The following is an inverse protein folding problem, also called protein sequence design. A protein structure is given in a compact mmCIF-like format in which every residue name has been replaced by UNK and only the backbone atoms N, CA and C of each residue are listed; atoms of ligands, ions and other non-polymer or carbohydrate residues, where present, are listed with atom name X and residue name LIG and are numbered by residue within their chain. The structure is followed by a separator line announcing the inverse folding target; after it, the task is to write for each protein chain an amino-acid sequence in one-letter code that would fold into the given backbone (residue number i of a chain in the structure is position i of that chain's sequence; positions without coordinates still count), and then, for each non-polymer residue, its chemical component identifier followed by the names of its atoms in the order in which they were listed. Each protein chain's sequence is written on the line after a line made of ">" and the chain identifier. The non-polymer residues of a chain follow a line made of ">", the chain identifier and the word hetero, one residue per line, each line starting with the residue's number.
data_IF_334883989626
#
_entry.id   IF_334883989626
#
_cell.length_a   1.000
_cell.length_b   1.000
_cell.length_c   1.000
_cell.angle_alpha   90.00
_cell.angle_beta   90.00
_cell.angle_gamma   90.00
#
_symmetry.space_group_name_H-M   'P 1'
#
loop_
_entity.id
_entity.type
_entity.pdbx_description
1 polymer ?
#
# COMPACT_ATOMS: atom_id res chain seq x y z
N UNK A 1 -8.01 13.94 1.22
CA UNK A 1 -6.83 13.29 0.51
C UNK A 1 -6.91 12.30 1.09
N UNK A 2 -7.11 10.62 -0.67
CA UNK A 2 -6.91 9.28 -0.20
C UNK A 2 -5.25 8.69 -0.64
N UNK A 3 -4.79 8.23 0.81
CA UNK A 3 -3.60 7.60 1.13
C UNK A 3 -3.49 6.07 0.76
N UNK A 4 -2.55 5.71 -0.30
CA UNK A 4 -2.66 4.50 -0.58
C UNK A 4 -1.32 3.77 0.26
N UNK A 5 -1.55 2.71 1.34
CA UNK A 5 -0.27 2.26 1.64
C UNK A 5 -0.41 0.74 1.15
N UNK A 6 0.58 0.93 0.67
CA UNK A 6 0.53 -0.33 0.11
C UNK A 6 1.72 -1.56 1.12
N UNK A 7 1.50 -3.26 1.29
CA UNK A 7 2.70 -3.86 1.84
C UNK A 7 2.97 -5.07 1.38
N UNK A 8 3.39 -6.23 1.47
CA UNK A 8 3.38 -7.44 1.13
C UNK A 8 3.95 -8.18 2.50
N UNK A 9 4.67 -9.31 2.36
CA UNK A 9 5.55 -9.70 3.43
C UNK A 9 4.96 -9.93 4.66
N UNK A 10 3.77 -10.44 5.28
CA UNK A 10 3.85 -10.38 6.40
C UNK A 10 2.86 -9.13 6.50
N UNK A 11 2.97 -8.09 6.34
CA UNK A 11 2.14 -6.58 6.40
C UNK A 11 2.97 -5.48 8.00
N UNK A 12 3.88 -6.07 8.31
CA UNK A 12 4.81 -5.60 9.33
C UNK A 12 4.91 -4.16 9.29
N UNK A 13 5.75 -3.27 7.77
CA UNK A 13 5.50 -2.22 7.66
C UNK A 13 4.49 -0.97 7.40
N UNK A 14 3.90 -1.69 6.43
CA UNK A 14 2.34 -1.29 6.35
C UNK A 14 1.70 -0.81 7.34
N UNK A 15 1.55 -1.94 7.95
CA UNK A 15 0.74 -1.77 9.75
C UNK A 15 1.23 -0.94 10.53
N UNK A 16 2.71 -0.51 10.81
CA UNK A 16 3.50 0.55 11.24
C UNK A 16 3.06 1.71 10.72
N UNK A 17 3.30 1.77 9.09
CA UNK A 17 2.61 3.06 9.09
C UNK A 17 1.36 3.65 8.88
N UNK A 18 0.87 2.46 9.01
CA UNK A 18 -1.00 3.16 8.95
C UNK A 18 -1.55 3.30 10.61
N UNK A 19 -0.84 3.15 11.61
CA UNK A 19 -0.70 3.39 13.22
C UNK A 19 -0.17 4.77 12.67
N UNK A 20 0.51 5.11 12.68
CA UNK A 20 1.63 6.66 12.23
C UNK A 20 0.81 7.42 11.84
N UNK A 21 0.11 7.07 10.30
CA UNK A 21 -0.58 8.12 10.06
C UNK A 21 -2.14 8.20 10.59
N UNK A 22 -2.36 7.36 10.88
CA UNK A 22 -3.98 7.49 12.14
C UNK A 22 -3.58 8.09 13.55
N UNK A 23 -1.76 8.11 13.94
CA UNK A 23 -1.95 9.15 14.85
C UNK A 23 -2.00 10.11 14.55
N UNK A 24 -1.42 10.70 13.50
CA UNK A 24 -0.64 11.97 13.30
C UNK A 24 -1.60 13.01 12.32
N UNK A 25 -2.36 12.29 11.78
CA UNK A 25 -3.63 12.99 11.22
C UNK A 25 -5.34 12.60 10.95
N UNK A 26 -5.39 11.71 12.28
CA UNK A 26 -6.77 11.71 12.18
C UNK A 26 -7.40 10.94 11.68
N UNK A 27 -8.63 11.46 11.47
CA UNK A 27 -9.70 11.35 10.22
C UNK A 27 -9.99 11.83 9.09
N UNK A 28 -8.48 13.09 8.77
CA UNK A 28 -8.44 13.97 7.89
C UNK A 28 -7.81 13.41 6.33
N UNK A 29 -7.59 12.21 6.56
CA UNK A 29 -7.09 11.24 5.36
C UNK A 29 -7.67 10.10 5.23
N UNK A 30 -8.23 10.29 4.30
CA UNK A 30 -8.11 8.23 3.97
C UNK A 30 -7.57 7.18 3.64
N UNK A 31 -7.23 6.32 4.21
CA UNK A 31 -6.04 5.36 4.60
C UNK A 31 -6.27 4.20 3.53
N UNK A 32 -6.05 4.16 2.18
CA UNK A 32 -6.47 2.46 1.53
C UNK A 32 -5.55 1.98 1.79
N UNK A 33 -5.59 0.46 2.18
CA UNK A 33 -4.70 -0.86 2.48
C UNK A 33 -4.68 -1.70 1.50
N UNK A 34 -3.39 -1.43 0.62
CA UNK A 34 -3.53 -2.47 -0.41
C UNK A 34 -2.26 -3.76 0.03
N UNK A 35 -2.68 -4.69 -0.08
CA UNK A 35 -2.20 -5.94 0.20
C UNK A 35 -1.66 -6.63 -1.01
N UNK A 36 -0.28 -6.97 -1.21
CA UNK A 36 0.09 -8.31 -2.02
C UNK A 36 -0.62 -9.45 -1.81
N UNK A 37 -0.76 -9.48 -0.58
CA UNK A 37 -1.85 -10.37 -0.34
C UNK A 37 -2.72 -10.49 0.91
N UNK A 38 -3.07 -10.87 1.15
CA UNK A 38 -4.55 -10.94 2.11
C UNK A 38 -3.92 -11.15 3.17
N UNK A 39 -3.28 -11.07 4.03
CA UNK A 39 -2.74 -11.10 5.52
C UNK A 39 -2.29 -9.77 5.37
N UNK A 40 -1.19 -9.20 4.85
CA UNK A 40 -1.10 -7.72 5.09
C UNK A 40 -2.25 -6.84 4.65
N UNK A 41 -3.06 -6.65 3.77
CA UNK A 41 -3.97 -6.03 3.86
C UNK A 41 -5.13 -6.17 5.30
N UNK A 42 -4.89 -7.53 5.86
CA UNK A 42 -5.99 -7.45 6.98
C UNK A 42 -5.55 -6.57 7.75
N UNK A 43 -3.95 -6.95 8.13
CA UNK A 43 -2.87 -6.35 9.26
C UNK A 43 -3.02 -4.85 9.08
N UNK A 44 -3.15 -4.32 7.95
CA UNK A 44 -3.31 -2.84 7.92
C UNK A 44 -5.02 -2.04 7.91
N UNK A 45 -5.70 -3.10 7.57
CA UNK A 45 -7.33 -2.55 7.90
C UNK A 45 -6.94 -2.50 9.75
N UNK A 46 -6.80 -3.66 10.53
CA UNK A 46 -6.66 -4.01 12.06
C UNK A 46 -6.00 -2.53 12.65
N UNK A 47 -5.19 -2.02 12.03
CA UNK A 47 -4.12 -0.74 11.81
C UNK A 47 -4.87 0.16 12.40
N UNK A 48 -5.82 0.33 11.09
CA UNK A 48 -6.96 1.40 11.52
C UNK A 48 -7.07 2.52 9.97
N UNK A 49 -6.61 1.66 9.17
CA UNK A 49 -6.95 1.84 8.00
C UNK A 49 -8.20 1.95 7.40
N UNK A 50 -8.98 2.96 6.76
CA UNK A 50 -10.34 3.03 6.27
C UNK A 50 -11.23 1.21 5.40
N UNK A 51 -10.26 1.42 4.82
CA UNK A 51 -10.63 0.49 3.08
C UNK A 51 -9.36 -0.62 2.87
N UNK A 52 -9.68 -1.81 3.04
CA UNK A 52 -8.20 -2.22 2.47
C UNK A 52 -8.91 -3.40 1.24
N UNK A 53 -8.10 -3.77 0.35
CA UNK A 53 -8.18 -4.30 -0.65
C UNK A 53 -6.25 -5.63 -1.08
N UNK A 54 -6.60 -6.59 -1.66
CA UNK A 54 -5.56 -7.00 -1.73
C UNK A 54 -5.65 -7.89 -2.83
N UNK A 55 -4.00 -8.05 -3.61
CA UNK A 55 -4.01 -8.30 -5.15
C UNK A 55 -3.66 -7.86 -5.97
N UNK A 56 -3.48 -8.32 -7.24
CA UNK A 56 -2.77 -7.79 -8.55
C UNK A 56 -3.82 -6.79 -8.69
N UNK A 57 -4.88 -6.90 -9.19
CA UNK A 57 -5.58 -6.54 -9.95
C UNK A 57 -5.98 -4.99 -9.33
N UNK A 58 -6.24 -5.10 -7.50
CA UNK A 58 -6.48 -3.90 -6.65
C UNK A 58 -5.66 -2.64 -6.44
N UNK A 59 -4.42 -3.40 -6.29
CA UNK A 59 -2.96 -2.45 -6.69
C UNK A 59 -2.88 -2.07 -8.07
N UNK A 60 -3.02 -2.33 -9.19
CA UNK A 60 -3.55 -1.87 -10.50
C UNK A 60 -4.36 -1.24 -10.90
N UNK A 61 -5.21 -1.52 -10.06
CA UNK A 61 -6.80 -0.62 -10.44
C UNK A 61 -6.34 0.41 -9.50
N UNK A 62 -6.30 0.68 -8.35
CA UNK A 62 -6.03 1.58 -7.16
C UNK A 62 -4.92 2.52 -7.42
N UNK A 63 -3.39 2.40 -7.85
CA UNK A 63 -2.68 3.24 -7.85
C UNK A 63 -2.43 4.22 -8.71
N UNK A 64 -3.85 4.47 -9.33
CA UNK A 64 -3.88 5.77 -10.04
C UNK A 64 -5.13 6.47 -9.60
N UNK A 65 -5.50 5.40 -8.51
CA UNK A 65 -6.96 6.39 -8.03
C UNK A 65 -6.94 7.16 -6.32
N UNK A 66 -5.74 7.12 -6.18
CA UNK A 66 -5.25 7.84 -4.70
C UNK A 66 -4.14 8.93 -5.07
N UNK A 67 -3.94 10.01 -4.18
CA UNK A 67 -3.12 11.20 -4.54
C UNK A 67 -1.70 10.82 -3.97
N UNK A 68 -1.57 10.02 -2.89
CA UNK A 68 -0.52 9.62 -2.60
C UNK A 68 0.33 7.94 -2.51
N UNK A 69 0.66 7.41 -2.39
CA UNK A 69 1.18 6.07 -2.53
C UNK A 69 2.89 5.83 -1.37
N UNK A 70 2.46 4.87 -0.60
CA UNK A 70 3.44 5.37 0.74
C UNK A 70 4.03 3.07 1.00
N UNK A 71 4.81 3.01 0.95
CA UNK A 71 5.29 1.48 1.65
C UNK A 71 6.86 1.36 1.05
N UNK A 72 7.57 0.24 1.52
CA UNK A 72 8.55 -0.15 1.19
C UNK A 72 8.95 -0.18 -0.35
N UNK A 73 10.07 -0.15 -0.15
CA UNK A 73 10.67 0.69 -1.67
C UNK A 73 10.49 -0.97 -2.54
N UNK A 74 10.09 -2.03 -1.75
CA UNK A 74 9.60 -3.52 -2.84
C UNK A 74 8.75 -3.48 -3.88
N UNK A 75 7.90 -2.42 -3.05
CA UNK A 75 6.51 -1.75 -3.92
C UNK A 75 6.64 -1.81 -5.53
N UNK A 76 8.16 -1.60 -5.90
CA UNK A 76 8.33 -0.84 -7.24
C UNK A 76 9.36 -1.97 -7.83
N UNK A 77 9.60 -2.72 -7.26
CA UNK A 77 10.55 -3.94 -7.98
C UNK A 77 9.77 -5.02 -8.44
N UNK A 78 9.71 -5.46 -9.10
CA UNK A 78 8.86 -6.77 -9.92
C UNK A 78 9.62 -7.94 -9.12
N UNK A 79 8.69 -8.71 -9.06
CA UNK A 79 9.07 -10.00 -8.23
C UNK A 79 9.75 -9.88 -6.74
N UNK A 80 9.54 -8.92 -5.76
CA UNK A 80 10.00 -8.85 -4.70
C UNK A 80 9.13 -9.70 -4.27
N UNK A 81 9.66 -9.65 -2.51
CA UNK A 81 8.70 -9.77 -1.39
C UNK A 81 8.25 -11.83 -2.00
N UNK A 82 9.26 -12.53 -2.67
CA UNK A 82 9.30 -13.21 -2.80
C UNK A 82 7.94 -13.79 -3.61
N UNK A 83 8.06 -12.81 -5.02
CA UNK A 83 7.04 -13.02 -6.24
C UNK A 83 5.71 -12.36 -5.72
N UNK A 84 5.42 -11.90 -4.41
CA UNK A 84 4.10 -11.24 -4.28
C UNK A 84 4.01 -10.11 -4.96
N UNK A 85 4.96 -9.50 -5.17
CA UNK A 85 4.65 -8.42 -5.95
C UNK A 85 5.14 -8.49 -7.36
N UNK A 86 3.76 -8.46 -8.47
CA UNK A 86 4.07 -8.74 -9.58
C UNK A 86 4.65 -7.65 -10.71
N UNK A 87 4.90 -8.11 -12.07
CA UNK A 87 5.38 -7.31 -12.95
C UNK A 87 4.27 -5.72 -13.16
N UNK A 88 3.08 -6.36 -13.50
CA UNK A 88 1.92 -5.63 -13.42
C UNK A 88 2.12 -4.26 -11.98
N UNK A 89 1.65 -4.88 -10.76
CA UNK A 89 1.90 -4.31 -10.22
C UNK A 89 2.75 -3.02 -9.99
N UNK A 90 3.93 -3.30 -9.97
CA UNK A 90 5.20 -2.32 -9.74
C UNK A 90 5.18 -1.45 -10.69
N UNK A 91 5.22 -1.81 -12.19
CA UNK A 91 4.49 -0.53 -13.10
C UNK A 91 3.61 0.10 -13.09
N UNK A 92 2.16 -0.27 -12.48
CA UNK A 92 0.99 0.91 -12.16
C UNK A 92 1.35 1.32 -10.83
N UNK A 93 2.41 0.85 -10.19
CA UNK A 93 2.98 2.12 -8.87
C UNK A 93 3.48 3.00 -9.59
N UNK A 94 5.15 2.86 -9.96
CA UNK A 94 5.91 3.17 -10.93
C UNK A 94 5.39 4.30 -11.82
N UNK A 95 4.44 3.83 -12.64
CA UNK A 95 3.98 4.60 -13.63
C UNK A 95 2.96 5.44 -13.14
N UNK A 96 2.09 5.22 -11.67
CA UNK A 96 0.96 6.23 -11.68
C UNK A 96 1.02 7.62 -11.67
N UNK A 97 1.85 8.24 -11.71
CA UNK A 97 1.82 10.16 -11.75
C UNK A 97 1.90 10.24 -10.33
N UNK A 98 1.58 9.66 -9.41
CA UNK A 98 1.24 9.71 -8.08
C UNK A 98 2.71 10.01 -6.99
N UNK A 99 2.62 10.57 -6.20
CA UNK A 99 3.28 10.85 -4.92
C UNK A 99 4.14 9.60 -4.35
N UNK A 100 4.99 9.35 -4.16
CA UNK A 100 5.71 8.16 -3.91
C UNK A 100 6.74 7.88 -2.52
N UNK A 101 6.28 8.05 -1.60
CA UNK A 101 6.79 7.77 -0.32
C UNK A 101 7.66 5.84 0.00
N UNK A 102 8.58 5.70 0.09
CA UNK A 102 9.21 5.08 -0.13
C UNK A 102 10.49 4.49 0.77
N UNK A 103 10.59 3.09 1.76
CA UNK A 103 10.91 3.18 3.09
C UNK A 103 11.86 1.96 2.95
N UNK A 104 13.00 2.12 3.12
CA UNK A 104 13.61 0.82 2.97
C UNK A 104 13.66 -0.28 3.75
#
# INVERSE_FOLDING_TARGET
>A
MRVAVIDGQGGGMGKAIVEKLRIVFENHIEILALGTNALAASLMLKAGADECASGENSIVFCSSKVDVIIGPIGIIAANSMLGELTPNMAKAIAESGQERYLFP
#
